data_IF_978804900914
#
_entry.id   IF_978804900914
#
_cell.length_a   1.000
_cell.length_b   1.000
_cell.length_c   1.000
_cell.angle_alpha   90.00
_cell.angle_beta   90.00
_cell.angle_gamma   90.00
#
_symmetry.space_group_name_H-M   'P 1'
#
loop_
_entity.id
_entity.type
_entity.pdbx_description
1 polymer ?
#
# COMPACT_ATOMS: atom_id res chain seq x y z
N UNK A 1 19.00 7.75 -2.85
CA UNK A 1 17.27 8.43 -3.50
C UNK A 1 16.42 6.89 -2.72
N UNK A 2 15.38 7.45 -1.57
CA UNK A 2 14.36 6.49 -1.67
C UNK A 2 13.25 6.22 -2.35
N UNK A 3 12.81 5.12 -2.54
CA UNK A 3 11.52 5.33 -2.64
C UNK A 3 10.02 4.95 -2.20
N UNK A 4 9.39 4.83 -2.38
CA UNK A 4 7.45 4.18 -1.53
C UNK A 4 7.85 2.83 -1.79
N UNK A 5 6.62 2.47 -0.49
CA UNK A 5 6.66 1.24 -0.06
C UNK A 5 5.77 0.43 -2.08
N UNK A 6 4.83 1.38 -2.49
CA UNK A 6 4.11 0.45 -3.68
C UNK A 6 5.14 1.04 -4.84
N UNK A 7 6.15 1.46 -5.10
CA UNK A 7 7.26 2.13 -6.24
C UNK A 7 7.96 0.65 -5.88
N UNK A 8 8.04 0.23 -5.02
CA UNK A 8 9.27 -0.87 -4.89
C UNK A 8 8.41 -2.32 -5.33
N UNK A 9 7.31 -2.08 -4.43
CA UNK A 9 6.32 -3.56 -5.29
C UNK A 9 6.46 -3.16 -6.48
N UNK A 10 6.11 -2.42 -7.00
CA UNK A 10 5.59 -2.86 -8.24
C UNK A 10 7.23 -2.51 -9.19
N UNK A 11 8.42 -2.20 -8.88
CA UNK A 11 9.21 -2.83 -9.13
C UNK A 11 9.37 -4.23 -9.37
N UNK A 12 9.48 -4.72 -7.71
CA UNK A 12 9.48 -6.19 -7.65
C UNK A 12 8.63 -6.94 -8.53
N UNK A 13 7.53 -6.61 -8.44
CA UNK A 13 6.39 -7.49 -9.12
C UNK A 13 6.60 -7.92 -10.62
N UNK A 14 7.31 -6.40 -11.71
CA UNK A 14 8.31 -6.26 -12.96
C UNK A 14 9.14 -7.76 -13.13
N UNK A 15 9.94 -8.05 -11.77
CA UNK A 15 10.91 -8.97 -12.25
C UNK A 15 10.53 -10.22 -11.34
N UNK A 16 9.22 -10.43 -11.33
CA UNK A 16 8.19 -11.79 -10.58
C UNK A 16 8.72 -11.96 -9.21
N UNK A 17 9.20 -11.21 -8.65
CA UNK A 17 8.88 -11.15 -7.25
C UNK A 17 7.24 -11.40 -6.49
N UNK A 18 7.09 -12.23 -5.98
CA UNK A 18 5.63 -12.53 -5.26
C UNK A 18 5.53 -11.42 -4.27
N UNK A 19 4.46 -10.72 -4.33
CA UNK A 19 4.10 -8.95 -3.68
C UNK A 19 2.69 -9.30 -4.10
N UNK A 20 1.85 -8.85 -2.86
CA UNK A 20 0.64 -8.72 -2.61
C UNK A 20 -0.23 -7.67 -3.64
N UNK A 21 -1.07 -7.44 -4.20
CA UNK A 21 -1.64 -6.54 -4.81
C UNK A 21 -2.25 -5.67 -4.09
N UNK A 22 -2.10 -4.38 -4.72
CA UNK A 22 -2.97 -3.02 -4.18
C UNK A 22 -2.81 -1.71 -4.97
N UNK A 23 -3.58 -0.66 -4.63
CA UNK A 23 -3.31 0.68 -5.36
C UNK A 23 -2.87 2.07 -4.54
N UNK A 24 -2.37 2.82 -4.91
CA UNK A 24 -2.11 4.29 -4.54
C UNK A 24 -3.55 4.77 -4.26
N UNK A 25 -3.46 5.47 -3.24
CA UNK A 25 -4.42 6.52 -3.31
C UNK A 25 -4.19 7.90 -2.91
N UNK A 26 -4.80 8.56 -3.04
CA UNK A 26 -4.15 10.39 -2.52
C UNK A 26 -5.19 10.87 -1.51
N UNK A 27 -6.67 10.62 -1.75
CA UNK A 27 -7.85 10.89 -1.48
C UNK A 27 -8.02 9.57 -0.71
N UNK A 28 -9.49 9.93 0.60
CA UNK A 28 -9.78 8.83 0.80
C UNK A 28 -11.16 8.30 -0.03
N UNK A 29 -11.53 8.87 -0.93
CA UNK A 29 -12.86 8.11 -1.65
C UNK A 29 -11.61 7.38 -2.70
N UNK A 30 -10.46 7.64 -2.91
CA UNK A 30 -9.57 6.91 -3.38
C UNK A 30 -9.46 5.53 -3.13
N UNK A 31 -8.95 5.57 -1.80
CA UNK A 31 -8.74 4.72 -0.68
C UNK A 31 -9.97 3.49 -0.97
N UNK A 32 -11.14 4.14 -0.96
CA UNK A 32 -12.66 3.01 -0.57
C UNK A 32 -12.65 3.01 -2.31
N UNK A 33 -12.29 3.28 -3.30
CA UNK A 33 -12.42 2.83 -4.65
C UNK A 33 -11.02 1.89 -4.90
N UNK A 34 -9.86 2.03 -4.79
CA UNK A 34 -8.86 0.70 -4.74
C UNK A 34 -9.45 0.05 -4.07
N UNK A 35 -9.77 -0.15 -2.48
CA UNK A 35 -10.35 -1.52 -1.89
C UNK A 35 -11.45 -2.14 -2.18
N UNK A 36 -12.35 -1.64 -3.11
CA UNK A 36 -13.37 -2.20 -3.62
C UNK A 36 -12.87 -2.81 -5.48
N UNK A 37 -11.87 -2.20 -5.75
CA UNK A 37 -11.22 -2.92 -6.94
C UNK A 37 -10.53 -4.29 -6.42
N UNK A 38 -10.04 -4.04 -5.10
CA UNK A 38 -8.89 -5.27 -4.83
C UNK A 38 -9.91 -6.73 -4.18
N UNK A 39 -11.11 -5.93 -3.60
CA UNK A 39 -11.89 -7.07 -3.37
C UNK A 39 -11.45 -7.80 -2.02
N UNK A 40 -12.30 -8.70 -1.41
CA UNK A 40 -11.42 -9.42 -0.12
C UNK A 40 -12.70 -8.98 0.72
N UNK A 41 -12.10 -9.38 2.20
CA UNK A 41 -12.98 -9.44 3.59
C UNK A 41 -12.03 -8.63 4.39
N UNK A 42 -10.67 -8.07 4.06
CA UNK A 42 -9.71 -7.70 4.85
C UNK A 42 -8.58 -6.50 4.01
N UNK A 43 -8.66 -5.20 4.17
CA UNK A 43 -7.48 -4.18 3.59
C UNK A 43 -6.17 -4.07 4.36
N UNK A 44 -5.47 -3.02 3.90
CA UNK A 44 -4.64 -2.48 4.92
C UNK A 44 -4.33 -1.63 4.51
N UNK A 45 -4.55 -0.34 4.89
CA UNK A 45 -4.04 1.13 4.75
C UNK A 45 -2.76 1.49 5.30
N UNK A 46 -1.85 1.62 4.19
CA UNK A 46 -0.59 2.33 5.02
C UNK A 46 -0.25 3.47 4.59
N UNK A 47 0.31 4.44 5.45
CA UNK A 47 0.88 5.54 5.11
C UNK A 47 2.52 5.45 3.83
N UNK A 48 2.29 6.44 2.66
CA UNK A 48 3.47 6.18 1.89
C UNK A 48 4.37 7.47 2.18
N UNK A 49 5.73 6.85 3.09
CA UNK A 49 6.64 8.28 3.53
C UNK A 49 7.80 7.22 3.12
N UNK A 50 8.77 8.11 3.33
CA UNK A 50 10.26 7.18 2.80
C UNK A 50 10.71 7.37 4.60
N UNK A 51 10.25 6.08 5.51
CA UNK A 51 11.12 5.98 6.54
C UNK A 51 10.15 4.65 7.30
N UNK A 52 10.93 3.98 7.92
CA UNK A 52 10.49 2.94 8.69
C UNK A 52 9.16 3.24 10.07
N UNK A 53 9.26 2.16 10.70
CA UNK A 53 8.09 2.33 12.10
C UNK A 53 6.48 2.92 12.11
N UNK A 54 6.18 2.98 10.92
CA UNK A 54 4.90 3.59 10.29
C UNK A 54 3.51 2.91 11.31
N UNK A 55 4.05 1.18 11.08
CA UNK A 55 2.95 0.55 12.12
C UNK A 55 2.96 1.23 13.40
N UNK A 56 4.03 1.72 14.43
CA UNK A 56 4.22 1.77 16.00
C UNK A 56 3.44 2.92 15.51
N UNK A 57 3.63 3.76 14.76
CA UNK A 57 3.03 5.44 15.01
C UNK A 57 2.12 5.94 13.83
N UNK A 58 1.11 4.46 14.16
CA UNK A 58 -0.20 4.35 13.99
C UNK A 58 -0.36 4.55 11.99
N UNK A 59 0.59 4.31 11.10
CA UNK A 59 0.35 4.97 9.77
C UNK A 59 0.06 3.53 9.61
N UNK A 60 -0.16 2.68 9.67
CA UNK A 60 -0.91 1.10 9.32
C UNK A 60 -2.12 0.76 10.06
N UNK A 61 -2.62 0.39 9.52
CA UNK A 61 -4.37 -0.26 9.67
C UNK A 61 -4.74 -1.20 9.15
N UNK A 62 -5.41 -2.05 9.89
CA UNK A 62 -6.24 -2.96 9.06
C UNK A 62 -7.58 -2.44 9.45
N UNK A 63 -8.62 -2.84 8.07
CA UNK A 63 -9.67 -2.41 7.89
C UNK A 63 -10.51 -3.37 6.91
#
# INVERSE_FOLDING_TARGET
>A
MNIHEYQAKGLLKKYGAPVLDGGVAYTAAEAVDEAKKLGGPVWVVKAQIHAGGRGKAGGVKVV
#
